data_IF_925957109692
#
_entry.id   IF_925957109692
#
_cell.length_a   1.000
_cell.length_b   1.000
_cell.length_c   1.000
_cell.angle_alpha   90.00
_cell.angle_beta   90.00
_cell.angle_gamma   90.00
#
_symmetry.space_group_name_H-M   'P 1'
#
loop_
_entity.id
_entity.type
_entity.pdbx_description
1 polymer ?
#
# COMPACT_ATOMS: atom_id res chain seq x y z
N UNK A 1 -32.29 -13.76 2.23
CA UNK A 1 -31.61 -12.18 1.30
C UNK A 1 -30.01 -12.53 1.92
N UNK A 2 -29.21 -13.06 0.92
CA UNK A 2 -28.12 -12.99 0.67
C UNK A 2 -27.20 -11.58 1.01
N UNK A 3 -26.67 -11.98 2.33
CA UNK A 3 -25.93 -10.31 3.29
C UNK A 3 -24.02 -10.69 2.86
N UNK A 4 -23.99 -10.33 1.72
CA UNK A 4 -22.48 -10.01 0.93
C UNK A 4 -21.51 -8.90 2.56
N UNK A 5 -21.26 -9.27 3.41
CA UNK A 5 -20.36 -8.34 4.13
C UNK A 5 -19.04 -8.58 3.41
N UNK A 6 -18.82 -7.04 2.97
CA UNK A 6 -17.61 -6.51 2.74
C UNK A 6 -16.62 -6.32 3.89
N UNK A 7 -15.77 -7.85 3.76
CA UNK A 7 -14.93 -7.47 4.63
C UNK A 7 -13.46 -6.03 4.42
N UNK A 8 -13.89 -4.99 5.63
CA UNK A 8 -12.92 -4.02 5.41
C UNK A 8 -11.42 -4.76 5.46
N UNK A 9 -10.81 -3.63 5.06
CA UNK A 9 -9.37 -4.09 4.22
C UNK A 9 -9.11 -3.50 6.05
N UNK A 10 -8.06 -4.46 6.44
CA UNK A 10 -7.62 -4.20 7.96
C UNK A 10 -6.52 -3.38 7.94
N UNK A 11 -5.54 -3.03 8.66
CA UNK A 11 -4.44 -2.04 8.49
C UNK A 11 -3.29 -3.13 8.30
N UNK A 12 -3.16 -3.97 8.57
CA UNK A 12 -2.47 -5.34 8.08
C UNK A 12 -2.40 -5.58 7.12
N UNK A 13 -3.54 -5.81 6.41
CA UNK A 13 -3.73 -6.24 4.93
C UNK A 13 -3.38 -5.40 4.30
N UNK A 14 -3.77 -4.44 4.54
CA UNK A 14 -3.20 -3.15 3.89
C UNK A 14 -1.74 -2.99 3.74
N UNK A 15 -0.94 -2.77 4.77
CA UNK A 15 0.14 -2.82 4.68
C UNK A 15 1.20 -4.28 4.26
N UNK A 16 0.50 -5.41 4.56
CA UNK A 16 1.09 -6.38 3.30
C UNK A 16 0.94 -6.53 2.29
N UNK A 17 -0.03 -5.71 1.97
CA UNK A 17 0.07 -5.70 0.44
C UNK A 17 0.80 -4.76 -0.04
N UNK A 18 1.25 -3.57 0.50
CA UNK A 18 2.32 -2.61 0.59
C UNK A 18 3.60 -3.30 0.02
N UNK A 19 4.14 -4.21 1.56
CA UNK A 19 5.04 -4.66 1.11
C UNK A 19 5.10 -5.52 0.61
N UNK A 20 4.27 -6.34 0.07
CA UNK A 20 4.58 -7.63 -0.65
C UNK A 20 4.97 -6.60 -2.31
N UNK A 21 4.47 -5.21 -2.32
CA UNK A 21 4.64 -4.91 -3.76
C UNK A 21 6.21 -4.14 -3.39
N UNK A 22 6.44 -3.86 -2.58
CA UNK A 22 8.01 -3.45 -2.84
C UNK A 22 9.03 -4.77 -2.28
N UNK A 23 8.37 -5.60 -2.13
CA UNK A 23 9.31 -7.08 -2.00
C UNK A 23 9.49 -7.11 -3.31
N UNK A 24 8.12 -7.26 -4.32
CA UNK A 24 8.22 -7.44 -5.64
C UNK A 24 8.97 -6.39 -6.71
N UNK A 25 9.03 -5.33 -6.43
CA UNK A 25 9.60 -4.60 -7.41
C UNK A 25 10.72 -4.28 -6.37
N UNK A 26 11.32 -4.62 -5.93
CA UNK A 26 12.75 -4.08 -4.89
C UNK A 26 12.87 -2.82 -4.79
N UNK A 27 11.89 -2.06 -4.04
CA UNK A 27 11.78 -1.20 -3.70
C UNK A 27 12.14 -0.99 -2.53
N UNK A 28 13.75 -0.68 -2.12
CA UNK A 28 14.58 -0.60 -1.19
C UNK A 28 15.02 0.98 -0.35
N UNK A 29 13.91 0.92 0.53
CA UNK A 29 13.53 2.03 1.69
C UNK A 29 12.98 1.00 2.77
N UNK A 30 13.84 1.80 3.91
CA UNK A 30 13.10 1.29 5.63
C UNK A 30 11.56 1.21 5.84
N UNK A 31 11.22 0.33 6.26
CA UNK A 31 10.21 -0.66 6.09
C UNK A 31 9.43 -0.02 7.56
N UNK A 32 9.64 0.38 8.28
CA UNK A 32 9.19 1.88 9.33
C UNK A 32 8.48 2.92 8.57
N UNK A 33 9.67 3.29 7.85
CA UNK A 33 9.35 4.60 6.88
C UNK A 33 8.47 4.39 5.79
N UNK A 34 8.14 2.91 5.25
CA UNK A 34 7.26 3.07 4.64
C UNK A 34 6.08 2.69 5.23
N UNK A 35 5.68 1.85 6.07
CA UNK A 35 4.57 1.80 7.10
C UNK A 35 4.63 3.00 7.06
N UNK A 36 5.44 4.18 7.93
CA UNK A 36 4.23 5.23 8.47
C UNK A 36 3.71 5.96 7.13
N UNK A 37 4.74 6.20 6.01
CA UNK A 37 3.88 7.01 4.83
C UNK A 37 3.06 6.25 4.25
N UNK A 38 2.64 4.93 4.27
CA UNK A 38 1.48 4.10 3.96
C UNK A 38 0.59 4.29 4.58
N UNK A 39 0.53 4.68 5.91
CA UNK A 39 -0.71 4.56 6.84
C UNK A 39 -1.54 6.16 6.82
N UNK A 40 -0.11 7.28 6.56
CA UNK A 40 -0.76 8.41 6.42
C UNK A 40 -0.98 8.96 4.85
N UNK A 41 -0.90 7.66 4.09
CA UNK A 41 -1.37 8.21 2.10
C UNK A 41 -2.85 7.19 2.58
N UNK A 42 -2.69 6.52 3.18
CA UNK A 42 -4.43 5.64 3.13
C UNK A 42 -5.10 6.92 4.06
N UNK A 43 -4.82 7.64 4.78
CA UNK A 43 -5.34 8.52 5.76
C UNK A 43 -5.80 9.43 4.98
N UNK A 44 -5.02 10.76 4.23
CA UNK A 44 -5.07 11.39 3.19
C UNK A 44 -6.24 10.87 2.22
N UNK A 45 -6.11 9.58 1.47
CA UNK A 45 -7.47 8.72 0.74
C UNK A 45 -8.60 8.65 1.58
N UNK A 46 -8.38 8.79 2.72
CA UNK A 46 -9.60 8.29 3.29
C UNK A 46 -9.98 6.71 3.27
N UNK A 47 -9.19 5.89 2.51
CA UNK A 47 -9.48 4.28 2.29
C UNK A 47 -8.22 3.58 2.65
N UNK A 48 -8.50 2.09 2.78
CA UNK A 48 -7.08 1.37 2.73
C UNK A 48 -7.70 0.47 1.65
N UNK A 49 -7.14 -0.50 0.69
CA UNK A 49 -7.74 -0.85 0.00
C UNK A 49 -6.20 -1.20 -1.61
N UNK A 50 -6.18 -2.05 -2.01
CA UNK A 50 -5.28 -2.45 -2.68
C UNK A 50 -4.90 -1.31 -3.96
N UNK A 51 -5.95 -0.84 -4.17
CA UNK A 51 -6.02 0.29 -5.02
C UNK A 51 -5.39 1.48 -4.39
N UNK A 52 -5.09 1.54 -3.42
CA UNK A 52 -4.69 3.05 -2.31
C UNK A 52 -3.44 2.33 -2.43
N UNK A 53 -3.20 1.14 -2.01
CA UNK A 53 -1.99 0.50 -1.94
C UNK A 53 -1.13 0.79 -2.96
N UNK A 54 -1.75 0.53 -4.79
CA UNK A 54 -0.81 0.21 -5.52
C UNK A 54 -0.69 2.41 -5.89
N UNK A 55 -1.64 2.99 -5.38
CA UNK A 55 -1.04 4.07 -5.68
C UNK A 55 0.04 4.72 -5.10
N UNK A 56 0.08 4.29 -3.86
CA UNK A 56 1.29 4.84 -2.66
C UNK A 56 2.75 4.15 -3.28
N UNK A 57 2.58 2.96 -4.19
CA UNK A 57 3.63 1.85 -4.39
C UNK A 57 4.21 3.00 -5.86
N UNK A 58 3.36 3.91 -6.87
CA UNK A 58 3.88 4.12 -7.56
C UNK A 58 4.61 5.33 -7.60
N UNK A 59 3.39 6.19 -6.53
CA UNK A 59 4.49 7.03 -5.36
C UNK A 59 5.87 6.59 -4.95
N UNK A 60 5.97 5.80 -4.45
CA UNK A 60 7.42 5.09 -3.58
C UNK A 60 8.35 5.17 -4.99
N UNK A 61 8.05 4.41 -6.18
CA UNK A 61 8.82 3.44 -6.92
C UNK A 61 9.27 4.98 -7.83
N UNK A 62 8.57 6.03 -8.08
CA UNK A 62 9.08 7.21 -8.90
C UNK A 62 9.65 8.12 -8.30
N UNK A 63 9.69 7.80 -6.88
CA UNK A 63 10.32 8.78 -5.84
C UNK A 63 12.25 8.06 -5.68
N UNK A 64 11.93 6.66 -5.93
CA UNK A 64 13.26 5.46 -5.51
C UNK A 64 13.79 5.47 -7.17
N UNK A 65 13.15 6.09 -8.41
CA UNK A 65 13.68 5.79 -9.44
C UNK A 65 13.39 4.26 -10.26
N UNK A 66 12.62 3.58 -9.48
CA UNK A 66 12.42 2.40 -9.85
C UNK A 66 11.51 2.15 -10.55
N UNK A 67 10.77 0.97 -11.55
CA UNK A 67 10.00 1.39 -12.70
C UNK A 67 9.09 0.21 -12.42
N UNK A 68 7.64 0.09 -11.79
CA UNK A 68 6.55 -0.91 -11.70
C UNK A 68 5.71 -1.59 -12.72
N UNK A 69 6.65 -1.11 -14.17
CA UNK A 69 5.74 -1.90 -15.30
C UNK A 69 6.75 -1.69 -16.24
#
# INVERSE_FOLDING_TARGET
GLWLGFHKCSQDEYLSMVFGYCDHFGLDESREKIEAEALEWATTRGSRSGRTAWQYIQDLAGRLGKKTG
#
